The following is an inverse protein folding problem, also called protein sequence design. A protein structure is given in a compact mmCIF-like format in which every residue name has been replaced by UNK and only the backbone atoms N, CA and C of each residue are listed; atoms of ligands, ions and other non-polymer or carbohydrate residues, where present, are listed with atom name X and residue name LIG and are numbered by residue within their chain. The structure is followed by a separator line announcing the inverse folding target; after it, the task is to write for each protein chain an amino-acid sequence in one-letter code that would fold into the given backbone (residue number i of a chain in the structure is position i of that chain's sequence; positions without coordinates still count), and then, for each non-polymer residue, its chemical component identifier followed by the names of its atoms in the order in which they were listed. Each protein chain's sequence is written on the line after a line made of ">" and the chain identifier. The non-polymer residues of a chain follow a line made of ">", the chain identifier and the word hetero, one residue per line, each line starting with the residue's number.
data_IF_450460134918
#
_entry.id   IF_450460134918
#
_cell.length_a   1.000
_cell.length_b   1.000
_cell.length_c   1.000
_cell.angle_alpha   90.00
_cell.angle_beta   90.00
_cell.angle_gamma   90.00
#
_symmetry.space_group_name_H-M   'P 1'
#
loop_
_entity.id
_entity.type
_entity.pdbx_description
1 polymer ?
#
# COMPACT_ATOMS: atom_id res chain seq x y z
N UNK A 1 1.57 7.76 16.65
CA UNK A 1 1.20 7.20 15.31
C UNK A 1 -0.05 6.53 15.29
N UNK A 2 -1.38 6.57 14.13
CA UNK A 2 -2.61 6.07 14.22
C UNK A 2 -1.98 4.08 14.79
N UNK A 3 -3.11 3.96 15.76
CA UNK A 3 -3.05 1.99 15.98
C UNK A 3 -2.88 1.61 15.36
N UNK A 4 -3.92 1.86 13.82
CA UNK A 4 -3.88 0.78 12.77
C UNK A 4 -2.85 0.95 11.84
N UNK A 5 -1.94 1.92 11.60
CA UNK A 5 -1.01 2.29 10.92
C UNK A 5 0.33 1.08 11.77
N UNK A 6 0.37 1.51 13.31
CA UNK A 6 1.78 0.62 13.99
C UNK A 6 1.38 -1.03 13.65
N UNK A 7 0.18 -1.40 13.39
CA UNK A 7 -0.14 -2.47 13.41
C UNK A 7 0.17 -2.91 12.18
N UNK A 8 -0.23 -2.59 10.95
CA UNK A 8 -0.02 -2.72 9.62
C UNK A 8 2.03 -2.83 9.21
N UNK A 9 2.36 -1.95 10.02
CA UNK A 9 3.62 -2.08 9.41
C UNK A 9 4.53 -2.85 10.73
N UNK A 10 3.90 -3.58 11.22
CA UNK A 10 4.69 -4.37 12.66
C UNK A 10 5.11 -5.92 11.50
N UNK A 11 6.61 -5.87 11.67
CA UNK A 11 7.39 -6.56 10.69
C UNK A 11 7.03 -7.87 11.25
N UNK A 12 6.69 -8.08 12.24
CA UNK A 12 6.09 -9.97 13.16
C UNK A 12 5.58 -10.37 12.67
N UNK A 13 4.51 -9.64 12.16
CA UNK A 13 3.14 -9.98 11.41
C UNK A 13 3.13 -9.60 10.26
N UNK A 14 2.67 -10.34 9.36
CA UNK A 14 2.61 -9.99 7.76
C UNK A 14 1.24 -9.31 7.58
N UNK A 15 1.14 -7.81 7.25
CA UNK A 15 -0.30 -7.74 6.81
C UNK A 15 -0.73 -7.64 5.14
N UNK A 16 -2.06 -7.09 5.03
CA UNK A 16 -2.60 -7.61 3.30
C UNK A 16 -3.26 -5.55 3.91
N UNK A 17 -3.05 -5.10 2.22
CA UNK A 17 -3.43 -4.03 2.15
C UNK A 17 -4.33 -4.87 0.51
N UNK A 18 -5.61 -4.30 0.54
CA UNK A 18 -6.38 -4.23 -0.89
C UNK A 18 -6.09 -2.55 -1.92
N UNK A 19 -5.88 -2.60 -2.48
CA UNK A 19 -5.55 -1.28 -3.08
C UNK A 19 -6.66 -1.33 -4.63
N UNK A 20 -7.17 0.08 -4.87
CA UNK A 20 -7.92 0.29 -5.64
C UNK A 20 -9.44 -0.32 -5.69
N UNK A 21 -9.71 0.05 -3.98
CA UNK A 21 -11.27 0.10 -4.18
C UNK A 21 -11.68 1.14 -4.34
N UNK A 22 -12.85 1.12 -5.01
CA UNK A 22 -13.95 2.26 -5.78
C UNK A 22 -15.34 2.41 -5.17
N UNK A 23 -16.13 1.45 -4.75
CA UNK A 23 -17.16 1.30 -4.06
C UNK A 23 -17.28 1.22 -2.46
N UNK A 24 -18.30 1.42 -2.10
CA UNK A 24 -19.21 1.81 -0.82
C UNK A 24 -19.03 0.08 -0.08
N UNK A 25 -19.67 -0.90 -1.06
CA UNK A 25 -19.90 -1.99 -0.55
C UNK A 25 -18.80 -3.04 -0.89
N UNK A 26 -17.99 -3.03 -1.40
CA UNK A 26 -16.36 -3.38 -1.75
C UNK A 26 -15.83 -3.00 -0.30
N UNK A 27 -15.59 -2.04 -0.24
CA UNK A 27 -14.90 -0.95 1.14
C UNK A 27 -15.05 -2.14 2.49
N UNK A 28 -16.79 -2.10 3.02
CA UNK A 28 -17.51 -2.10 3.91
C UNK A 28 -17.20 -3.88 3.87
N UNK A 29 -17.01 -4.81 3.11
CA UNK A 29 -17.07 -5.80 2.79
C UNK A 29 -15.55 -6.48 3.24
N UNK A 30 -14.46 -5.35 2.46
CA UNK A 30 -13.49 -5.75 3.18
C UNK A 30 -12.31 -5.55 4.56
N UNK A 31 -13.58 -5.35 4.88
CA UNK A 31 -13.16 -4.61 7.09
C UNK A 31 -14.04 -5.60 7.23
N UNK A 32 -15.09 -6.28 6.91
CA UNK A 32 -15.90 -7.09 7.98
C UNK A 32 -15.04 -8.77 7.38
N UNK A 33 -14.05 -8.50 6.52
CA UNK A 33 -13.33 -9.54 5.92
C UNK A 33 -12.03 -9.61 7.28
N UNK A 34 -11.78 -8.45 7.68
CA UNK A 34 -10.68 -8.13 8.65
C UNK A 34 -9.31 -7.86 7.53
N UNK A 35 -9.51 -7.38 6.60
CA UNK A 35 -8.14 -6.85 5.75
C UNK A 35 -7.66 -5.76 6.44
N UNK A 36 -6.07 -5.57 6.67
CA UNK A 36 -5.58 -4.80 7.43
C UNK A 36 -5.81 -3.04 6.83
N UNK A 37 -5.61 -3.02 5.53
CA UNK A 37 -5.59 -1.57 5.00
C UNK A 37 -6.25 -1.73 3.49
N UNK A 38 -7.06 -0.74 3.09
CA UNK A 38 -7.61 -0.49 1.81
C UNK A 38 -7.01 1.04 1.22
N UNK A 39 -7.09 0.83 -0.10
CA UNK A 39 -6.14 1.78 -1.04
C UNK A 39 -7.04 2.64 -2.07
N UNK A 40 -7.62 3.84 -1.92
CA UNK A 40 -7.96 4.91 -2.75
C UNK A 40 -7.26 5.55 -3.34
N UNK A 41 -7.53 5.26 -4.99
CA UNK A 41 -6.84 5.81 -5.64
C UNK A 41 -7.41 7.23 -6.49
N UNK A 42 -6.70 8.54 -5.62
CA UNK A 42 -7.07 9.65 -5.87
C UNK A 42 -6.38 10.41 -7.44
N UNK A 43 -6.16 9.38 -7.99
CA UNK A 43 -5.16 9.88 -9.63
C UNK A 43 -6.14 9.85 -10.84
N UNK A 44 -6.65 10.90 -11.08
CA UNK A 44 -7.82 10.93 -12.24
C UNK A 44 -7.79 9.59 -13.58
N UNK A 45 -6.47 9.82 -14.21
CA UNK A 45 -5.69 8.95 -15.36
C UNK A 45 -5.98 7.35 -14.51
N UNK A 46 -5.88 7.09 -13.27
CA UNK A 46 -6.17 5.52 -13.00
C UNK A 46 -7.13 4.70 -13.43
N UNK A 47 -7.30 4.05 -13.76
CA UNK A 47 -8.16 2.70 -14.29
C UNK A 47 -9.12 2.84 -12.92
N UNK A 48 -8.62 2.77 -11.64
CA UNK A 48 -9.06 2.40 -10.22
C UNK A 48 -9.50 3.60 -9.85
N UNK A 49 -9.81 4.91 -10.39
CA UNK A 49 -10.08 6.20 -9.61
C UNK A 49 -11.49 6.59 -9.39
N UNK A 50 -11.27 6.60 -7.88
CA UNK A 50 -12.27 6.93 -7.54
C UNK A 50 -12.69 8.24 -6.67
N UNK A 51 -13.48 9.06 -7.29
CA UNK A 51 -13.18 10.88 -6.96
C UNK A 51 -13.71 11.34 -5.86
N UNK A 52 -13.53 12.01 -5.44
CA UNK A 52 -13.08 12.39 -4.00
C UNK A 52 -14.63 12.66 -3.24
N UNK A 53 -15.86 13.35 -3.92
CA UNK A 53 -16.91 12.82 -3.72
C UNK A 53 -17.69 11.12 -3.35
N UNK A 54 -16.99 10.58 -4.06
CA UNK A 54 -17.58 9.34 -3.58
C UNK A 54 -17.36 8.58 -2.57
N UNK A 55 -15.53 8.57 -2.43
CA UNK A 55 -14.50 8.37 -1.67
C UNK A 55 -15.20 9.29 0.11
N UNK A 56 -15.53 10.53 -0.04
CA UNK A 56 -16.57 11.13 1.43
C UNK A 56 -17.91 10.41 1.53
N UNK A 57 -18.68 9.36 0.92
CA UNK A 57 -20.26 9.14 1.10
C UNK A 57 -19.49 7.27 1.95
N UNK A 58 -18.10 7.34 1.94
CA UNK A 58 -17.90 5.50 2.38
C UNK A 58 -16.88 5.66 3.58
N UNK A 59 -15.86 6.16 3.09
CA UNK A 59 -14.59 6.33 3.89
C UNK A 59 -14.24 6.86 5.35
N UNK A 60 -15.56 7.79 5.39
CA UNK A 60 -16.09 7.89 7.40
C UNK A 60 -16.09 6.67 8.02
N UNK A 61 -17.03 6.03 7.57
CA UNK A 61 -18.11 5.06 8.17
C UNK A 61 -16.56 3.56 8.66
N UNK A 62 -15.54 3.49 8.10
CA UNK A 62 -14.40 2.93 7.91
C UNK A 62 -13.68 3.07 9.22
N UNK A 63 -13.86 4.41 9.57
CA UNK A 63 -12.63 4.96 10.51
C UNK A 63 -12.49 3.45 11.50
N UNK A 64 -10.97 3.28 12.41
CA UNK A 64 -11.17 2.98 13.42
C UNK A 64 -11.28 1.14 13.01
N UNK A 65 -12.18 0.61 11.85
CA UNK A 65 -12.32 -0.37 11.29
C UNK A 65 -11.08 -1.28 10.55
N UNK A 66 -10.67 -0.07 9.43
CA UNK A 66 -9.47 -0.24 8.33
C UNK A 66 -8.46 0.23 8.33
N UNK A 67 -7.12 0.58 7.77
CA UNK A 67 -6.54 1.31 7.72
C UNK A 67 -6.93 2.39 6.03
N UNK A 68 -7.48 3.29 6.06
CA UNK A 68 -7.53 4.10 5.00
C UNK A 68 -6.10 4.84 4.56
N UNK A 69 -6.22 4.39 3.54
CA UNK A 69 -4.25 4.75 2.56
C UNK A 69 -4.97 4.87 1.26
N UNK A 70 -5.04 6.66 0.90
CA UNK A 70 -5.26 7.55 -0.29
C UNK A 70 -3.78 7.41 -1.35
N UNK A 71 -4.23 7.04 -2.12
CA UNK A 71 -3.17 7.09 -3.40
C UNK A 71 -2.96 7.86 -3.81
N UNK A 72 -1.87 8.55 -4.21
CA UNK A 72 -1.76 9.82 -5.08
C UNK A 72 -0.65 9.89 -6.15
N UNK A 73 -0.74 10.46 -7.11
CA UNK A 73 0.38 10.39 -8.47
C UNK A 73 0.94 12.13 -8.37
N UNK A 74 2.12 12.59 -8.39
CA UNK A 74 1.91 14.13 -8.45
C UNK A 74 1.34 14.83 -8.28
N UNK A 75 0.30 14.70 -6.92
CA UNK A 75 -0.91 15.14 -6.72
C UNK A 75 -0.08 16.62 -5.98
N UNK A 76 -0.91 18.35 -6.14
CA UNK A 76 0.02 19.29 -5.56
C UNK A 76 -0.66 18.61 -4.15
N UNK A 77 0.57 19.41 -2.97
CA UNK A 77 0.61 19.24 -2.02
C UNK A 77 -0.67 19.46 -0.74
N UNK A 78 -1.28 20.45 -0.88
CA UNK A 78 -2.88 20.40 -0.47
C UNK A 78 -3.76 19.68 -0.22
N UNK A 79 -3.97 19.02 -1.66
CA UNK A 79 -5.18 17.48 -1.29
C UNK A 79 -4.64 16.33 -0.70
N UNK A 80 -3.37 15.30 -0.42
CA UNK A 80 -3.32 14.83 0.54
C UNK A 80 -3.68 15.63 1.96
N UNK A 81 -2.57 16.87 2.16
CA UNK A 81 -2.45 16.94 3.41
C UNK A 81 -3.98 17.64 3.93
N UNK A 82 -5.19 18.09 2.97
CA UNK A 82 -6.40 18.27 3.37
C UNK A 82 -7.34 17.02 3.89
N UNK A 83 -6.89 15.72 3.06
CA UNK A 83 -7.70 14.77 3.55
C UNK A 83 -6.92 14.01 4.78
N UNK A 84 -6.04 13.97 5.20
CA UNK A 84 -4.76 13.52 6.04
C UNK A 84 -6.21 14.68 7.69
N UNK A 85 -5.52 15.89 7.48
CA UNK A 85 -6.02 16.96 8.58
C UNK A 85 -7.53 16.31 8.55
N UNK A 86 -8.52 16.13 7.77
CA UNK A 86 -9.71 16.10 7.99
C UNK A 86 -9.99 14.59 8.59
N UNK A 87 -9.11 13.85 8.24
CA UNK A 87 -9.55 12.55 8.96
C UNK A 87 -10.20 11.37 7.67
N UNK A 88 -10.16 12.01 6.58
CA UNK A 88 -10.81 11.17 5.55
C UNK A 88 -10.02 9.99 5.26
N UNK A 89 -8.46 10.26 5.00
CA UNK A 89 -7.43 9.32 5.22
C UNK A 89 -6.75 9.00 6.25
N UNK A 90 -6.40 7.77 6.83
CA UNK A 90 -5.14 7.48 7.65
C UNK A 90 -3.60 8.08 6.96
N UNK A 91 -3.40 7.59 5.86
CA UNK A 91 -2.01 7.50 5.18
C UNK A 91 -2.32 7.97 3.84
N UNK A 92 -1.32 9.15 3.64
CA UNK A 92 -1.28 9.16 2.60
C UNK A 92 0.01 7.94 1.46
N UNK A 93 -0.22 7.78 0.59
CA UNK A 93 0.88 7.24 -0.54
C UNK A 93 1.02 7.80 -1.82
N UNK A 94 2.23 8.16 -1.35
CA UNK A 94 2.51 8.87 -2.75
C UNK A 94 3.26 8.07 -3.97
N UNK A 95 2.86 7.84 -5.29
CA UNK A 95 3.21 6.42 -6.18
C UNK A 95 3.57 7.50 -7.60
N UNK A 96 3.92 9.02 -7.36
CA UNK A 96 4.50 9.19 -8.45
C UNK A 96 5.79 9.62 -8.22
N UNK A 97 6.41 10.67 -8.99
CA UNK A 97 7.43 10.96 -9.06
C UNK A 97 7.67 12.37 -7.95
N UNK A 98 6.75 12.15 -6.92
CA UNK A 98 7.26 12.73 -5.92
C UNK A 98 8.58 13.10 -4.97
N UNK A 99 9.37 14.22 -5.03
CA UNK A 99 10.78 14.22 -5.00
C UNK A 99 10.68 14.17 -3.29
N UNK A 100 12.50 14.14 -3.14
CA UNK A 100 12.72 14.31 -1.61
C UNK A 100 11.81 15.67 -0.74
N UNK A 101 12.29 16.56 -1.71
CA UNK A 101 11.73 17.72 -0.37
C UNK A 101 9.80 18.01 -0.29
N UNK A 102 9.17 17.45 -1.34
CA UNK A 102 7.91 16.90 -1.17
C UNK A 102 7.66 16.28 0.09
N UNK A 103 8.31 15.10 -0.17
CA UNK A 103 7.83 14.38 1.11
C UNK A 103 8.61 14.46 2.50
N UNK A 104 9.43 15.28 2.69
CA UNK A 104 10.02 15.63 3.52
C UNK A 104 9.64 16.68 4.58
N UNK A 105 8.64 17.52 3.57
CA UNK A 105 7.61 18.56 4.09
C UNK A 105 6.49 17.44 4.80
N UNK A 106 6.20 16.50 4.25
CA UNK A 106 4.80 15.93 4.94
C UNK A 106 5.80 15.12 6.41
N UNK A 107 6.63 14.72 6.58
CA UNK A 107 7.48 14.21 7.44
C UNK A 107 7.81 15.34 8.42
N UNK A 108 7.96 16.41 7.94
CA UNK A 108 8.26 17.41 9.03
C UNK A 108 6.93 17.83 9.82
N UNK A 109 5.40 17.83 9.30
CA UNK A 109 4.44 18.26 9.45
C UNK A 109 4.08 17.01 10.83
N UNK A 110 4.54 15.75 10.39
CA UNK A 110 4.20 14.91 11.21
C UNK A 110 2.88 14.22 11.01
N UNK A 111 2.30 14.16 9.19
CA UNK A 111 2.19 13.88 8.53
C UNK A 111 2.21 12.83 8.18
N UNK A 112 1.54 10.95 7.93
CA UNK A 112 1.56 10.09 7.70
C UNK A 112 1.44 9.79 6.22
N UNK A 113 2.73 9.45 5.78
CA UNK A 113 2.87 8.59 4.43
C UNK A 113 3.78 7.66 4.08
N UNK A 114 3.15 6.91 3.27
CA UNK A 114 4.16 5.61 2.77
C UNK A 114 4.69 6.51 0.93
N UNK A 115 6.29 6.04 0.42
CA UNK A 115 6.64 6.31 -0.48
C UNK A 115 6.81 5.05 -1.50
N UNK A 116 6.32 4.95 -2.74
CA UNK A 116 6.31 3.95 -3.53
C UNK A 116 7.79 4.38 -4.50
N UNK A 117 8.37 3.57 -4.55
CA UNK A 117 9.68 3.43 -5.44
C UNK A 117 9.30 2.44 -6.44
N UNK A 118 9.23 2.48 -8.12
CA UNK A 118 9.68 1.78 -8.98
C UNK A 118 11.23 1.01 -8.98
N UNK A 119 10.94 -0.47 -8.69
CA UNK A 119 12.20 -0.88 -8.67
C UNK A 119 12.54 -1.69 -9.58
N UNK A 120 13.61 -2.06 -10.46
CA UNK A 120 14.20 -2.48 -11.43
C UNK A 120 15.58 -3.19 -11.47
N UNK A 121 16.23 -2.12 -10.45
CA UNK A 121 17.43 -3.02 -9.79
C UNK A 121 17.94 -2.24 -7.96
N UNK A 122 18.94 -2.99 -7.65
CA UNK A 122 19.29 -2.12 -6.17
C UNK A 122 19.61 -1.23 -6.01
N UNK A 123 20.57 -0.80 -7.08
CA UNK A 123 20.58 0.82 -7.08
C UNK A 123 19.54 2.14 -6.72
N UNK A 124 17.87 1.40 -7.13
CA UNK A 124 16.59 2.10 -6.79
C UNK A 124 16.41 2.23 -5.51
N UNK A 125 16.86 1.30 -4.89
CA UNK A 125 16.47 1.49 -3.30
C UNK A 125 17.50 2.64 -2.45
N UNK A 126 18.85 2.81 -2.99
CA UNK A 126 19.76 3.56 -2.38
C UNK A 126 19.66 5.18 -1.22
N UNK A 127 18.19 5.56 -2.05
CA UNK A 127 17.46 6.65 -1.29
C UNK A 127 16.19 6.54 -0.69
N UNK A 128 15.95 5.45 -0.69
CA UNK A 128 14.35 4.82 0.29
C UNK A 128 14.52 5.48 1.73
N UNK A 129 15.78 5.30 2.33
CA UNK A 129 15.68 6.03 3.70
C UNK A 129 15.68 7.34 3.68
N UNK A 130 16.02 8.00 3.09
CA UNK A 130 15.93 9.84 2.84
C UNK A 130 14.90 10.28 2.89
N UNK A 131 13.68 9.55 2.52
CA UNK A 131 12.16 10.10 2.10
C UNK A 131 11.75 10.61 3.63
N UNK A 132 12.31 9.24 4.65
CA UNK A 132 11.42 9.68 5.99
C UNK A 132 10.09 9.16 6.13
N UNK A 133 9.66 8.48 5.11
CA UNK A 133 8.52 7.67 5.04
C UNK A 133 8.02 6.95 6.35
N UNK A 134 7.00 6.25 6.79
CA UNK A 134 6.31 5.50 7.53
C UNK A 134 6.73 4.53 7.57
N UNK A 135 6.59 4.32 5.61
CA UNK A 135 6.93 2.80 4.97
C UNK A 135 7.07 3.07 3.56
N UNK A 136 8.07 1.67 2.87
CA UNK A 136 8.07 1.97 1.62
C UNK A 136 7.70 0.84 0.96
N UNK A 137 6.61 1.34 -0.26
CA UNK A 137 5.99 0.71 -0.92
C UNK A 137 7.32 0.42 -1.96
N UNK A 138 7.35 -1.19 -2.09
CA UNK A 138 8.41 -1.46 -3.50
C UNK A 138 7.38 -2.19 -4.58
N UNK A 139 7.17 -1.28 -5.45
CA UNK A 139 6.64 -1.74 -6.95
C UNK A 139 7.38 -2.59 -7.82
N UNK A 140 7.14 -3.17 -9.03
CA UNK A 140 7.97 -3.32 -10.16
C UNK A 140 7.58 -2.10 -11.26
N UNK A 141 9.16 -1.90 -11.33
CA UNK A 141 9.21 -0.37 -12.32
C UNK A 141 8.61 -0.86 -13.63
N UNK A 142 7.75 -0.15 -14.11
CA UNK A 142 7.93 0.26 -15.52
C UNK A 142 7.20 1.80 -16.12
N UNK A 143 8.20 2.00 -17.29
CA UNK A 143 8.46 3.49 -17.13
C UNK A 143 6.91 4.08 -17.62
N UNK A 144 6.59 5.13 -16.82
CA UNK A 144 5.47 5.90 -17.22
C UNK A 144 4.48 4.96 -17.09
N UNK A 145 4.31 4.28 -16.48
CA UNK A 145 3.37 3.33 -15.22
C UNK A 145 3.09 2.99 -14.03
N UNK A 146 2.29 3.88 -13.65
CA UNK A 146 2.31 4.22 -12.09
C UNK A 146 1.59 3.16 -11.31
N UNK A 147 2.30 1.80 -11.14
CA UNK A 147 1.43 0.39 -10.68
C UNK A 147 0.64 -0.45 -11.87
N UNK A 148 0.50 -1.47 -11.22
CA UNK A 148 -0.45 -2.35 -11.81
C UNK A 148 -0.13 -3.09 -13.33
N UNK A 149 1.54 -3.39 -13.35
CA UNK A 149 1.74 -4.13 -14.74
C UNK A 149 1.71 -4.56 -14.61
N UNK A 150 1.58 -5.77 -13.76
CA UNK A 150 1.62 -7.43 -13.35
C UNK A 150 3.24 -8.09 -13.28
N UNK A 151 4.22 -6.97 -13.31
CA UNK A 151 5.33 -7.77 -13.18
C UNK A 151 5.96 -8.05 -11.80
N UNK A 152 6.54 -8.80 -11.55
CA UNK A 152 7.20 -9.37 -10.14
C UNK A 152 8.54 -8.72 -9.87
N UNK A 153 8.76 -7.90 -9.15
CA UNK A 153 10.61 -7.29 -8.44
C UNK A 153 11.23 -8.84 -7.65
N UNK A 154 12.87 -8.85 -8.38
CA UNK A 154 13.06 -9.74 -7.45
C UNK A 154 13.30 -9.79 -5.68
N UNK A 155 12.54 -10.73 -5.25
CA UNK A 155 11.87 -10.68 -4.02
C UNK A 155 13.65 -10.91 -3.12
N UNK A 156 14.24 -11.43 -3.54
CA UNK A 156 15.75 -11.88 -3.09
C UNK A 156 16.47 -10.62 -3.00
N UNK A 157 16.36 -9.41 -4.21
CA UNK A 157 16.60 -8.31 -3.70
C UNK A 157 16.08 -7.89 -2.79
N UNK A 158 15.05 -7.42 -2.05
CA UNK A 158 13.74 -7.07 -1.69
C UNK A 158 14.53 -7.55 -0.17
N UNK A 159 14.96 -8.96 0.33
CA UNK A 159 15.27 -9.33 1.35
C UNK A 159 16.20 -8.79 1.26
N UNK A 160 17.56 -8.33 0.66
CA UNK A 160 18.76 -7.82 1.21
C UNK A 160 18.64 -6.30 1.16
N UNK A 161 17.83 -6.09 0.88
CA UNK A 161 17.52 -4.32 0.82
C UNK A 161 17.05 -4.26 2.72
N UNK A 162 16.11 -5.13 2.59
CA UNK A 162 15.96 -5.30 4.39
C UNK A 162 16.55 -5.61 5.55
N UNK A 163 17.34 -6.11 4.98
CA UNK A 163 18.92 -6.67 5.98
C UNK A 163 19.80 -5.26 6.03
N UNK A 164 19.65 -4.23 5.32
CA UNK A 164 20.28 -3.08 5.57
C UNK A 164 20.07 -2.75 7.05
N UNK A 165 20.83 -1.83 7.68
CA UNK A 165 20.43 -1.36 8.79
C UNK A 165 19.70 0.29 8.72
N UNK A 166 18.62 0.23 9.67
CA UNK A 166 17.64 1.41 9.04
C UNK A 166 17.21 1.43 7.85
N UNK A 167 16.38 0.29 7.81
CA UNK A 167 15.67 0.32 6.71
C UNK A 167 13.96 0.60 7.24
N UNK A 168 13.60 1.38 6.73
CA UNK A 168 11.90 1.52 6.88
C UNK A 168 10.81 0.38 6.48
N UNK A 169 10.14 0.25 7.28
CA UNK A 169 8.47 -0.90 7.01
C UNK A 169 8.43 -1.18 5.21
N UNK A 170 9.00 -1.82 5.11
CA UNK A 170 8.53 -2.52 3.40
C UNK A 170 7.39 -2.98 2.94
N UNK A 171 6.67 -2.35 2.32
CA UNK A 171 5.28 -3.19 1.64
C UNK A 171 5.77 -3.66 0.72
N UNK A 172 5.30 -4.60 0.11
CA UNK A 172 5.87 -5.05 -1.43
C UNK A 172 4.67 -5.20 -2.32
N UNK A 173 4.65 -4.44 -3.23
CA UNK A 173 3.57 -4.55 -4.32
C UNK A 173 4.09 -4.74 -5.97
N UNK A 174 3.75 -5.55 -6.84
CA UNK A 174 3.57 -5.62 -7.99
C UNK A 174 3.60 -7.09 -8.18
N UNK A 175 2.61 -7.67 -9.35
CA UNK A 175 2.11 -9.06 -9.67
C UNK A 175 1.95 -10.11 -8.55
N UNK A 176 1.35 -9.31 -7.32
CA UNK A 176 0.93 -10.33 -6.50
C UNK A 176 -0.33 -10.71 -6.41
N UNK A 177 -0.49 -12.38 -6.54
CA UNK A 177 -1.92 -13.13 -6.75
C UNK A 177 -2.13 -13.99 -5.59
N UNK A 178 -3.12 -14.67 -5.43
CA UNK A 178 -3.06 -16.17 -4.39
C UNK A 178 -1.94 -16.56 -4.54
N UNK A 179 -1.55 -16.92 -5.85
CA UNK A 179 -0.55 -18.11 -5.84
C UNK A 179 1.11 -17.85 -5.67
N UNK A 180 0.99 -16.91 -5.25
CA UNK A 180 2.52 -16.32 -5.06
C UNK A 180 2.77 -15.18 -4.22
N UNK A 181 1.58 -15.25 -3.10
CA UNK A 181 1.77 -14.54 -1.94
C UNK A 181 2.69 -15.25 -0.84
N UNK A 182 2.01 -16.56 -0.50
CA UNK A 182 3.26 -17.29 0.69
C UNK A 182 4.99 -16.82 -0.08
N UNK A 183 4.91 -17.34 -1.27
CA UNK A 183 6.46 -17.35 -1.53
C UNK A 183 6.84 -15.77 -1.62
N UNK A 184 6.33 -14.71 -2.07
CA UNK A 184 6.38 -13.09 -1.93
C UNK A 184 6.86 -12.82 -0.52
N UNK A 185 6.26 -13.31 0.49
CA UNK A 185 6.60 -12.85 2.03
C UNK A 185 7.41 -13.64 2.62
N UNK A 186 7.75 -14.78 2.01
CA UNK A 186 8.88 -15.44 2.52
C UNK A 186 10.14 -15.21 2.20
N UNK A 187 10.16 -15.06 1.07
CA UNK A 187 11.56 -14.81 0.19
C UNK A 187 11.93 -12.95 0.59
N UNK A 188 10.56 -12.45 0.02
CA UNK A 188 11.05 -10.96 0.81
C UNK A 188 11.17 -10.54 1.90
N UNK A 189 10.58 -11.20 3.13
CA UNK A 189 10.31 -10.64 5.03
C UNK A 189 9.70 -9.19 4.44
N UNK A 190 9.04 -8.98 4.19
CA UNK A 190 8.00 -7.31 3.76
C UNK A 190 7.12 -7.44 4.66
N UNK A 191 6.78 -6.82 5.19
CA UNK A 191 6.16 -6.15 6.38
C UNK A 191 4.72 -6.67 5.85
N UNK A 192 4.49 -6.25 4.94
CA UNK A 192 3.05 -5.60 4.00
C UNK A 192 3.12 -6.30 2.50
N UNK A 193 1.92 -7.11 2.28
CA UNK A 193 1.43 -7.01 0.64
C UNK A 193 0.60 -5.68 0.62
N UNK A 194 0.78 -4.99 -0.79
CA UNK A 194 -0.22 -4.42 -1.65
C UNK A 194 -0.23 -5.15 -2.65
N UNK A 195 -2.11 -5.28 -3.18
CA UNK A 195 -2.25 -6.39 -3.84
C UNK A 195 -3.71 -5.53 -4.52
N UNK A 196 -3.50 -4.93 -5.65
CA UNK A 196 -4.54 -4.40 -6.93
C UNK A 196 -4.91 -5.44 -7.46
N UNK A 197 -4.64 -5.47 -9.32
CA UNK A 197 -4.99 -6.44 -10.36
C UNK A 197 -4.94 -7.97 -9.46
N UNK A 198 -4.41 -8.60 -8.59
CA UNK A 198 -3.96 -9.90 -8.08
C UNK A 198 -5.56 -10.56 -7.45
N UNK A 199 -6.54 -9.31 -6.90
CA UNK A 199 -7.10 -9.04 -6.12
C UNK A 199 -8.76 -8.68 -7.22
N UNK A 200 -8.34 -8.77 -7.95
CA UNK A 200 -9.41 -8.87 -8.60
C UNK A 200 -9.98 -8.97 -9.99
N UNK A 201 -11.53 -9.43 -10.50
CA UNK A 201 -12.08 -10.08 -11.67
C UNK A 201 -11.63 -9.14 -13.14
N UNK A 202 -12.14 -7.59 -12.58
CA UNK A 202 -11.72 -6.61 -13.63
C UNK A 202 -11.09 -5.53 -13.07
N UNK A 203 -10.48 -4.32 -13.66
CA UNK A 203 -9.48 -3.30 -13.33
C UNK A 203 -11.17 -2.03 -12.39
N UNK A 204 -10.66 -2.09 -11.03
CA UNK A 204 -11.72 -1.40 -10.23
C UNK A 204 -12.72 -2.33 -9.36
N UNK A 205 -13.29 -3.32 -10.04
CA UNK A 205 -13.85 -4.87 -9.32
C UNK A 205 -13.06 -5.62 -8.90
N UNK A 206 -13.05 -5.66 -7.02
CA UNK A 206 -13.10 -7.26 -6.46
C UNK A 206 -13.17 -8.71 -6.41
N UNK A 207 -12.62 -9.47 -6.64
CA UNK A 207 -12.64 -10.57 -6.39
C UNK A 207 -12.57 -10.98 -4.74
N UNK A 208 -14.06 -11.28 -4.50
CA UNK A 208 -13.59 -11.80 -2.97
C UNK A 208 -13.11 -13.07 -2.97
N UNK A 209 -13.57 -14.15 -3.64
CA UNK A 209 -12.61 -15.33 -3.63
C UNK A 209 -11.14 -15.37 -3.45
N UNK A 210 -10.68 -14.34 -4.33
CA UNK A 210 -8.98 -14.00 -4.29
C UNK A 210 -8.71 -13.57 -3.37
N UNK A 211 -9.71 -12.21 -2.83
CA UNK A 211 -9.16 -11.79 -1.56
C UNK A 211 -9.42 -12.74 -0.33
N UNK A 212 -10.29 -13.71 -0.23
CA UNK A 212 -10.22 -14.78 0.82
C UNK A 212 -8.77 -15.25 0.55
N UNK A 213 -8.45 -15.95 -0.53
CA UNK A 213 -7.32 -16.51 -0.63
C UNK A 213 -5.90 -15.91 0.14
N UNK A 214 -5.82 -14.65 -0.47
CA UNK A 214 -4.54 -14.15 0.15
C UNK A 214 -4.62 -13.64 1.51
N UNK A 215 -5.91 -13.43 1.85
CA UNK A 215 -5.97 -12.84 3.53
C UNK A 215 -5.81 -14.55 4.32
N UNK A 216 -6.18 -15.59 3.61
CA UNK A 216 -5.87 -16.93 4.53
C UNK A 216 -4.40 -17.34 4.55
N UNK A 217 -3.92 -16.97 3.21
CA UNK A 217 -2.45 -16.67 3.49
C UNK A 217 -1.61 -16.00 3.79
N UNK A 218 -1.72 -14.63 4.23
CA UNK A 218 -1.37 -13.83 5.13
C UNK A 218 -1.43 -14.24 6.55
N UNK A 219 -2.79 -14.74 6.73
CA UNK A 219 -3.29 -15.30 8.18
C UNK A 219 -2.34 -16.78 8.70
N UNK A 220 -2.18 -17.32 7.77
CA UNK A 220 -1.39 -18.73 7.82
C UNK A 220 0.34 -18.98 8.18
N UNK A 221 0.43 -17.25 8.14
CA UNK A 221 2.24 -17.15 8.52
C UNK A 221 1.97 -16.43 9.51
N UNK A 222 1.03 -15.30 9.60
CA UNK A 222 0.51 -14.84 11.40
C UNK A 222 0.70 -15.84 12.49
N UNK A 223 0.02 -16.65 11.96
CA UNK A 223 0.11 -17.90 13.23
C UNK A 223 1.80 -19.24 13.14
N UNK A 224 2.46 -18.69 12.33
CA UNK A 224 3.76 -19.55 12.36
C UNK A 224 4.75 -18.30 13.38
N UNK A 225 4.59 -17.23 13.11
CA UNK A 225 5.58 -16.53 13.36
C UNK A 225 5.81 -16.40 15.37
N UNK A 226 4.58 -16.63 15.99
CA UNK A 226 4.21 -16.40 17.13
C UNK A 226 4.28 -18.16 17.80
#
# INVERSE_FOLDING_TARGET
>A
MHPLLHSFLACTSPSLKICGVTNPAEADQLAQLGIDALGINFWPESRRYCPLNTAREFLPSLQDRILRVGVFVNAEPDLPRSLLSSGLIDVAQFHGDEDLAYCNAFAQEGLPFFKAIGVEHADDLSTASRYHANGILLDAHAPGVYGGTGRVIDWKMVAGFIDQQSTPPVILAGGITPENAAEALLTSRACALDVASGAESSPGSKDFSKVSSLLETVCSLRDKAD
#
